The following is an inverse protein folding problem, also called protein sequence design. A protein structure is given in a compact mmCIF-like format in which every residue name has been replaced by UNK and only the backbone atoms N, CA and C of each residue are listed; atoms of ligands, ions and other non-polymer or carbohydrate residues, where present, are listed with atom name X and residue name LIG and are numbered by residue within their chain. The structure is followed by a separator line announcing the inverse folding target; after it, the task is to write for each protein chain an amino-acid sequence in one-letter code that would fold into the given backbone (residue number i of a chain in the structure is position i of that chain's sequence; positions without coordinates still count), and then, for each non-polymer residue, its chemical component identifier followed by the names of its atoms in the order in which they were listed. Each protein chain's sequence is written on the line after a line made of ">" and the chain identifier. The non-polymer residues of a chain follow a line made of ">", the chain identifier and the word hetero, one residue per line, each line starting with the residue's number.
data_IF_727397090114
#
_entry.id   IF_727397090114
#
_cell.length_a   1.000
_cell.length_b   1.000
_cell.length_c   1.000
_cell.angle_alpha   90.00
_cell.angle_beta   90.00
_cell.angle_gamma   90.00
#
_symmetry.space_group_name_H-M   'P 1'
#
loop_
_entity.id
_entity.type
_entity.pdbx_description
1 polymer ?
#
# COMPACT_ATOMS: atom_id res chain seq x y z
N UNK A 1 -19.63 -15.46 26.13
CA UNK A 1 -19.16 -16.06 24.81
C UNK A 1 -18.84 -14.43 23.89
N UNK A 2 -17.46 -14.43 22.81
CA UNK A 2 -17.27 -13.06 22.27
C UNK A 2 -18.63 -12.61 21.47
N UNK A 3 -18.57 -11.62 21.15
CA UNK A 3 -19.97 -11.55 19.78
C UNK A 3 -19.42 -11.12 18.84
N UNK A 4 -19.48 -11.61 17.76
CA UNK A 4 -19.13 -12.18 16.16
C UNK A 4 -19.61 -11.23 15.41
N UNK A 5 -18.95 -9.88 15.31
CA UNK A 5 -19.86 -8.75 14.43
C UNK A 5 -19.27 -8.84 12.92
N UNK A 6 -19.98 -8.91 12.29
CA UNK A 6 -19.88 -9.10 10.76
C UNK A 6 -20.74 -8.17 10.30
N UNK A 7 -19.98 -7.45 8.73
CA UNK A 7 -20.43 -6.31 8.02
C UNK A 7 -21.65 -6.99 7.06
N UNK A 8 -22.58 -6.33 6.34
CA UNK A 8 -23.90 -6.59 5.68
C UNK A 8 -23.37 -7.90 5.06
N UNK A 9 -22.24 -7.69 3.99
CA UNK A 9 -21.77 -8.98 3.37
C UNK A 9 -21.34 -9.65 3.54
N UNK A 10 -20.87 -9.81 4.58
CA UNK A 10 -20.37 -11.12 5.57
C UNK A 10 -21.38 -11.37 5.91
N UNK A 11 -22.48 -11.28 6.85
CA UNK A 11 -23.78 -11.10 7.17
C UNK A 11 -24.48 -12.43 6.09
N UNK A 12 -24.51 -11.59 4.92
CA UNK A 12 -25.33 -12.38 3.77
C UNK A 12 -24.90 -13.65 3.25
N UNK A 13 -23.37 -13.27 3.38
CA UNK A 13 -22.45 -14.58 3.04
C UNK A 13 -22.70 -16.12 4.14
N UNK A 14 -22.94 -15.39 5.25
CA UNK A 14 -22.71 -16.52 6.53
C UNK A 14 -24.55 -16.99 6.21
N UNK A 15 -25.47 -16.47 6.33
CA UNK A 15 -26.33 -16.84 6.01
C UNK A 15 -26.80 -17.55 5.10
N UNK A 16 -26.59 -17.41 3.95
CA UNK A 16 -26.37 -18.38 2.64
C UNK A 16 -26.01 -19.51 2.46
N UNK A 17 -24.25 -20.17 3.32
CA UNK A 17 -23.58 -21.12 3.41
C UNK A 17 -24.56 -21.75 4.82
N UNK A 18 -25.28 -21.02 5.85
CA UNK A 18 -25.56 -21.82 7.26
C UNK A 18 -26.55 -22.64 6.87
N UNK A 19 -27.59 -21.74 5.54
CA UNK A 19 -28.90 -22.64 4.95
C UNK A 19 -28.22 -23.58 3.83
N UNK A 20 -27.21 -23.61 3.61
CA UNK A 20 -26.53 -24.84 2.53
C UNK A 20 -25.85 -25.61 3.40
N UNK A 21 -25.33 -25.97 4.11
CA UNK A 21 -24.76 -26.42 5.23
C UNK A 21 -26.15 -27.10 5.85
N UNK A 22 -27.32 -26.80 6.40
CA UNK A 22 -28.42 -26.94 6.71
C UNK A 22 -29.32 -27.64 5.46
N UNK A 23 -28.83 -27.92 4.32
CA UNK A 23 -29.43 -28.89 3.58
C UNK A 23 -30.85 -27.67 2.65
N UNK A 24 -31.02 -26.94 3.76
CA UNK A 24 -32.44 -25.64 3.47
C UNK A 24 -32.28 -24.85 1.85
N UNK A 25 -31.01 -25.39 1.40
CA UNK A 25 -30.70 -24.57 0.28
C UNK A 25 -29.61 -25.00 -0.64
N UNK A 26 -29.96 -25.26 -2.18
CA UNK A 26 -29.13 -25.70 -3.19
C UNK A 26 -27.84 -24.75 -3.03
N UNK A 27 -26.95 -25.56 -3.23
CA UNK A 27 -25.20 -25.13 -3.81
C UNK A 27 -25.86 -24.24 -5.15
N UNK A 28 -26.22 -24.68 -6.23
CA UNK A 28 -25.93 -23.96 -7.28
C UNK A 28 -27.25 -22.42 -7.34
N UNK A 29 -28.07 -22.31 -6.20
CA UNK A 29 -29.18 -21.63 -6.09
C UNK A 29 -27.59 -20.24 -5.07
N UNK A 30 -26.80 -20.91 -4.09
CA UNK A 30 -26.08 -20.06 -3.56
C UNK A 30 -25.38 -19.39 -4.25
N UNK A 31 -24.77 -20.64 -5.50
CA UNK A 31 -23.34 -19.44 -5.97
C UNK A 31 -23.84 -18.62 -7.65
N UNK A 32 -25.49 -18.57 -7.51
CA UNK A 32 -26.16 -17.35 -8.08
C UNK A 32 -26.18 -15.79 -7.33
N UNK A 33 -26.64 -15.97 -6.10
CA UNK A 33 -26.27 -15.23 -4.68
C UNK A 33 -25.91 -14.79 -4.70
N UNK A 34 -24.39 -15.22 -4.31
CA UNK A 34 -23.23 -15.34 -3.82
C UNK A 34 -21.96 -14.35 -5.21
N UNK A 35 -22.87 -14.76 -5.81
CA UNK A 35 -21.82 -14.96 -7.41
C UNK A 35 -20.42 -15.39 -6.99
N UNK A 36 -20.69 -16.85 -6.43
CA UNK A 36 -18.93 -17.37 -6.38
C UNK A 36 -19.83 -18.87 -6.88
N UNK A 37 -18.32 -19.47 -7.28
CA UNK A 37 -17.93 -21.06 -7.96
C UNK A 37 -18.71 -22.04 -7.12
N UNK A 38 -18.48 -22.96 -7.45
CA UNK A 38 -19.27 -24.17 -6.94
C UNK A 38 -18.10 -24.69 -5.86
N UNK A 39 -16.76 -24.30 -6.32
CA UNK A 39 -15.70 -24.76 -5.69
C UNK A 39 -15.55 -23.75 -4.41
N UNK A 40 -15.68 -22.67 -4.01
CA UNK A 40 -15.62 -21.28 -3.19
C UNK A 40 -16.68 -22.25 -1.96
N UNK A 41 -18.09 -22.23 -3.05
CA UNK A 41 -19.13 -22.21 -1.62
C UNK A 41 -18.89 -24.03 -1.37
N UNK A 42 -18.43 -24.79 -1.63
CA UNK A 42 -17.84 -25.89 -1.44
C UNK A 42 -17.14 -25.55 0.30
N UNK A 43 -15.98 -24.80 -0.07
CA UNK A 43 -14.87 -25.07 0.84
C UNK A 43 -15.17 -23.83 1.94
N UNK A 44 -16.27 -22.93 1.57
CA UNK A 44 -16.86 -22.02 2.94
C UNK A 44 -18.10 -23.43 3.41
N UNK A 45 -18.39 -23.87 3.13
CA UNK A 45 -19.63 -25.35 3.70
C UNK A 45 -18.90 -25.85 4.80
N UNK A 46 -17.56 -26.95 3.90
CA UNK A 46 -16.14 -26.93 5.19
C UNK A 46 -15.83 -26.22 6.01
N UNK A 47 -15.84 -24.84 5.94
CA UNK A 47 -15.13 -24.08 7.02
C UNK A 47 -15.71 -23.95 7.62
N UNK A 48 -17.19 -23.48 7.90
CA UNK A 48 -18.17 -23.22 8.16
C UNK A 48 -18.30 -24.46 9.47
N UNK A 49 -18.07 -25.88 8.86
CA UNK A 49 -18.63 -26.97 9.68
C UNK A 49 -17.20 -26.89 10.45
N UNK A 50 -16.29 -26.80 10.78
CA UNK A 50 -14.90 -26.86 11.74
C UNK A 50 -15.06 -25.81 12.42
N UNK A 51 -15.36 -24.33 11.77
CA UNK A 51 -15.04 -23.15 12.74
C UNK A 51 -16.37 -21.94 13.03
N UNK A 52 -17.91 -23.09 12.45
CA UNK A 52 -18.38 -21.64 12.63
C UNK A 52 -19.11 -20.67 11.97
N UNK A 53 -19.19 -19.38 12.80
CA UNK A 53 -19.74 -18.38 12.58
C UNK A 53 -18.54 -17.92 12.33
N UNK A 54 -17.36 -17.87 12.53
CA UNK A 54 -15.97 -16.88 12.65
C UNK A 54 -15.20 -16.91 11.45
N UNK A 55 -15.70 -17.98 10.91
CA UNK A 55 -14.88 -17.75 9.27
C UNK A 55 -15.14 -16.74 8.51
N UNK A 56 -16.51 -16.05 8.28
CA UNK A 56 -16.95 -15.09 7.54
C UNK A 56 -16.66 -14.14 7.81
N UNK A 57 -16.15 -13.54 9.36
CA UNK A 57 -15.61 -12.23 9.70
C UNK A 57 -13.88 -12.07 9.01
N UNK A 58 -13.61 -10.99 8.64
CA UNK A 58 -12.29 -10.55 7.82
C UNK A 58 -11.19 -10.95 8.29
N UNK A 59 -10.51 -11.78 8.33
CA UNK A 59 -9.34 -11.96 9.21
C UNK A 59 -8.15 -10.58 9.70
N UNK A 60 -8.31 -9.75 8.53
CA UNK A 60 -7.42 -8.71 9.15
C UNK A 60 -8.41 -7.66 9.95
N UNK A 61 -9.27 -8.07 10.42
CA UNK A 61 -10.20 -7.22 10.97
C UNK A 61 -9.55 -6.79 12.68
N UNK A 62 -9.13 -5.38 12.69
CA UNK A 62 -8.66 -5.57 14.21
C UNK A 62 -7.04 -5.61 14.13
N UNK A 63 -6.91 -6.27 13.44
CA UNK A 63 -5.23 -6.66 13.02
C UNK A 63 -4.36 -5.51 12.88
N UNK A 64 -3.55 -5.35 13.51
CA UNK A 64 -2.17 -4.01 13.46
C UNK A 64 -1.07 -4.52 12.43
N UNK A 65 -1.02 -3.82 11.54
CA UNK A 65 0.27 -3.95 10.70
C UNK A 65 1.54 -4.14 11.03
N UNK A 66 2.49 -4.80 10.91
CA UNK A 66 3.75 -4.50 11.06
C UNK A 66 4.50 -3.13 11.37
N UNK A 67 4.16 -2.98 10.13
CA UNK A 67 4.86 -1.15 9.98
C UNK A 67 3.65 -0.09 10.78
N UNK A 68 2.43 -1.00 11.59
CA UNK A 68 1.64 0.38 11.79
C UNK A 68 2.34 1.36 13.43
N UNK A 69 2.15 2.32 13.41
CA UNK A 69 2.71 3.15 14.42
C UNK A 69 2.17 3.08 15.50
N UNK A 70 3.37 2.74 16.62
CA UNK A 70 2.90 2.41 17.92
C UNK A 70 1.82 3.15 18.84
N UNK A 71 0.72 2.80 19.56
CA UNK A 71 -0.12 3.41 20.10
C UNK A 71 0.72 4.64 21.38
N UNK A 72 1.79 4.37 21.45
CA UNK A 72 2.18 5.64 22.48
C UNK A 72 2.61 6.63 21.52
N UNK A 73 3.39 6.40 20.68
CA UNK A 73 3.50 7.58 19.28
C UNK A 73 2.16 8.07 19.20
N UNK A 74 1.24 7.78 18.65
CA UNK A 74 -0.24 8.13 18.48
C UNK A 74 -0.80 9.02 19.67
N UNK A 75 -0.88 8.29 20.70
CA UNK A 75 -1.53 9.13 22.40
C UNK A 75 -0.62 10.51 22.38
N UNK A 76 0.91 10.37 22.41
CA UNK A 76 1.58 11.37 22.45
C UNK A 76 1.65 12.95 21.32
N UNK A 77 1.62 12.38 20.41
CA UNK A 77 1.13 12.82 19.29
C UNK A 77 -0.50 14.07 19.26
N UNK A 78 -1.46 12.95 19.90
CA UNK A 78 -2.89 13.49 20.00
C UNK A 78 -2.45 15.13 21.28
N UNK A 79 -1.78 14.03 22.57
CA UNK A 79 -1.72 15.07 23.26
C UNK A 79 -0.72 16.25 23.16
N UNK A 80 0.09 16.17 22.45
CA UNK A 80 0.50 17.84 22.11
C UNK A 80 -0.32 18.54 21.27
N UNK A 81 -0.92 18.06 20.32
CA UNK A 81 -2.02 18.67 19.39
C UNK A 81 -3.18 19.02 20.63
N UNK A 82 -3.36 19.02 21.22
CA UNK A 82 -4.25 19.44 22.40
C UNK A 82 -3.72 20.37 22.96
N UNK A 83 -2.21 20.48 23.53
CA UNK A 83 -1.82 21.42 24.07
C UNK A 83 -1.37 22.89 23.45
N UNK A 84 -1.49 22.71 22.07
CA UNK A 84 -1.54 23.94 21.26
C UNK A 84 -2.69 25.13 21.52
N UNK A 85 -2.34 26.26 22.12
CA UNK A 85 -3.20 27.05 22.59
C UNK A 85 -3.79 27.82 20.93
N UNK A 86 -3.52 27.44 19.58
CA UNK A 86 -3.48 27.93 18.55
C UNK A 86 -3.63 26.50 17.80
N UNK A 87 -4.68 26.48 17.11
CA UNK A 87 -4.39 24.76 16.49
C UNK A 87 -3.73 24.88 15.18
N UNK A 88 -2.37 24.34 14.93
CA UNK A 88 -1.51 24.99 13.64
C UNK A 88 -2.47 24.08 12.48
N UNK A 89 -1.98 24.72 11.26
CA UNK A 89 -2.88 24.71 9.98
C UNK A 89 -2.78 23.00 9.58
N UNK A 90 -3.41 22.21 9.00
CA UNK A 90 -2.89 20.56 8.92
C UNK A 90 -2.48 20.84 7.37
N UNK A 91 -2.70 21.96 6.55
CA UNK A 91 -2.38 21.56 5.33
C UNK A 91 -0.72 21.80 4.96
N UNK A 92 -0.02 22.59 6.14
CA UNK A 92 1.56 22.72 6.01
C UNK A 92 2.34 21.86 7.12
N UNK A 93 2.32 20.73 6.82
CA UNK A 93 3.35 19.52 7.79
C UNK A 93 4.68 20.09 7.65
N UNK A 94 4.82 20.94 7.89
CA UNK A 94 6.63 21.59 8.30
C UNK A 94 6.84 21.35 9.28
N UNK A 95 7.77 20.71 9.44
CA UNK A 95 8.64 20.29 10.36
C UNK A 95 9.01 21.70 11.20
N UNK A 96 9.04 22.60 10.93
CA UNK A 96 9.42 23.56 11.84
C UNK A 96 7.82 24.83 11.64
N UNK A 97 7.85 25.52 12.13
CA UNK A 97 6.83 26.67 11.73
C UNK A 97 7.97 27.86 11.65
N UNK A 98 7.77 28.41 10.54
CA UNK A 98 8.88 29.53 10.41
C UNK A 98 8.24 30.74 11.76
N UNK A 99 7.19 30.96 12.28
CA UNK A 99 6.86 31.78 13.08
C UNK A 99 6.97 31.38 14.60
N UNK A 100 7.21 30.18 14.80
CA UNK A 100 7.61 29.61 16.10
C UNK A 100 8.75 28.90 16.54
N UNK A 101 9.38 28.14 15.59
CA UNK A 101 10.51 27.21 15.72
C UNK A 101 11.65 27.77 15.40
N UNK A 102 12.83 27.37 15.55
CA UNK A 102 14.31 27.86 15.18
C UNK A 102 14.69 26.70 13.94
N UNK A 103 14.60 26.93 13.05
CA UNK A 103 14.77 25.83 11.48
C UNK A 103 16.28 25.72 11.74
N UNK A 104 16.67 24.37 12.18
CA UNK A 104 18.13 23.89 12.01
C UNK A 104 18.63 24.41 10.35
N UNK A 105 19.79 24.85 10.73
CA UNK A 105 20.46 24.62 8.88
C UNK A 105 21.00 23.66 8.20
N UNK A 106 20.50 23.24 7.08
CA UNK A 106 20.68 22.30 6.64
C UNK A 106 21.57 22.42 5.81
N UNK A 107 23.05 21.36 6.04
CA UNK A 107 23.97 21.46 4.89
C UNK A 107 23.21 20.63 3.36
N UNK A 108 23.51 21.88 2.85
CA UNK A 108 23.34 21.41 1.09
C UNK A 108 23.91 20.28 1.19
N UNK A 109 23.69 18.94 0.04
CA UNK A 109 24.68 17.90 -0.24
C UNK A 109 25.08 18.14 -1.02
N UNK A 110 26.60 17.67 -1.12
CA UNK A 110 27.53 17.70 -2.44
C UNK A 110 26.97 17.08 -3.40
N UNK A 111 26.48 17.78 -4.76
CA UNK A 111 26.60 17.12 -5.73
C UNK A 111 27.66 15.89 -6.49
N UNK A 112 27.12 14.67 -6.53
CA UNK A 112 27.74 13.68 -6.96
C UNK A 112 28.03 13.68 -7.87
N UNK A 113 29.76 13.31 -8.15
CA UNK A 113 30.41 13.64 -9.30
C UNK A 113 30.32 13.12 -10.72
N UNK A 114 29.53 13.54 -11.58
CA UNK A 114 29.02 12.33 -12.81
C UNK A 114 30.24 12.87 -13.96
N UNK A 115 30.81 11.74 -14.08
CA UNK A 115 31.80 11.79 -15.20
C UNK A 115 31.56 12.23 -16.16
N UNK A 116 32.01 13.16 -17.33
CA UNK A 116 31.96 13.29 -18.89
C UNK A 116 31.67 12.58 -19.58
N UNK A 117 30.90 12.69 -20.41
CA UNK A 117 30.73 11.94 -21.54
C UNK A 117 31.73 11.30 -22.04
N UNK A 118 33.00 11.82 -22.54
CA UNK A 118 34.40 11.54 -23.13
C UNK A 118 35.38 10.39 -22.57
N UNK A 119 34.71 10.31 -20.68
CA UNK A 119 35.51 9.66 -19.86
C UNK A 119 35.53 7.68 -20.20
N UNK A 120 36.72 7.52 -20.32
CA UNK A 120 36.99 5.94 -21.12
C UNK A 120 35.93 5.04 -20.35
N UNK A 121 35.46 4.80 -19.09
CA UNK A 121 34.33 3.85 -19.26
C UNK A 121 32.90 4.28 -19.50
N UNK A 122 32.68 5.61 -19.87
CA UNK A 122 31.18 5.84 -19.85
C UNK A 122 31.18 5.66 -21.60
N UNK A 123 32.30 6.25 -22.27
CA UNK A 123 32.54 5.80 -23.70
C UNK A 123 32.08 4.80 -24.47
N UNK A 124 32.55 3.76 -23.59
CA UNK A 124 32.26 2.23 -24.02
C UNK A 124 30.57 2.19 -24.22
N UNK A 125 29.92 2.61 -23.19
CA UNK A 125 28.54 2.38 -23.05
C UNK A 125 27.59 3.41 -24.08
N UNK A 126 28.39 4.40 -24.43
CA UNK A 126 28.17 5.58 -25.21
C UNK A 126 27.94 4.83 -26.53
N UNK A 127 29.16 4.67 -26.98
CA UNK A 127 29.27 3.95 -28.43
C UNK A 127 28.41 2.86 -28.40
N UNK A 128 27.92 1.96 -27.69
CA UNK A 128 26.71 0.66 -27.19
C UNK A 128 25.40 1.63 -28.09
N UNK A 129 25.03 2.56 -26.68
CA UNK A 129 23.79 3.42 -27.74
C UNK A 129 23.63 4.53 -29.07
N UNK A 130 24.71 4.66 -29.22
CA UNK A 130 25.18 5.35 -30.76
C UNK A 130 24.66 3.90 -31.91
N UNK A 131 25.31 2.74 -31.52
CA UNK A 131 24.98 1.68 -32.58
C UNK A 131 23.20 1.15 -32.65
N UNK A 132 22.72 1.54 -31.36
CA UNK A 132 21.40 1.25 -31.15
C UNK A 132 20.59 2.27 -32.07
N UNK A 133 20.78 3.36 -31.86
CA UNK A 133 20.29 4.46 -32.54
C UNK A 133 20.83 5.02 -34.29
N UNK A 134 21.51 3.81 -35.05
CA UNK A 134 22.54 3.41 -36.07
C UNK A 134 23.07 4.62 -36.34
N UNK A 135 23.38 5.31 -35.43
CA UNK A 135 24.87 6.56 -35.36
C UNK A 135 25.97 5.83 -35.07
N UNK A 136 26.96 6.92 -35.46
CA UNK A 136 28.47 6.71 -35.20
C UNK A 136 28.89 7.54 -34.50
N UNK A 137 29.98 7.71 -33.84
CA UNK A 137 30.37 8.46 -32.76
C UNK A 137 30.60 9.72 -33.28
N UNK A 138 31.70 9.46 -34.77
CA UNK A 138 32.01 10.28 -35.59
C UNK A 138 31.17 11.49 -36.48
N UNK A 139 29.48 10.54 -36.71
CA UNK A 139 28.39 11.43 -36.50
C UNK A 139 28.20 12.49 -35.79
N UNK A 140 28.12 11.46 -34.67
CA UNK A 140 27.79 12.52 -33.36
C UNK A 140 28.72 13.42 -32.85
N UNK A 141 29.82 13.55 -32.90
CA UNK A 141 31.09 14.36 -33.07
C UNK A 141 31.10 15.87 -34.10
N UNK A 142 30.91 15.15 -35.39
CA UNK A 142 30.19 16.32 -36.24
C UNK A 142 28.91 17.48 -36.13
N UNK A 143 28.00 16.55 -35.45
CA UNK A 143 26.80 17.40 -35.06
C UNK A 143 26.92 17.77 -34.27
N UNK A 144 28.16 17.62 -33.09
CA UNK A 144 28.27 19.32 -31.94
C UNK A 144 29.06 19.75 -32.01
N UNK A 145 29.96 19.81 -33.27
CA UNK A 145 30.74 20.83 -33.52
C UNK A 145 30.53 21.88 -34.80
N UNK A 146 28.91 21.58 -35.57
CA UNK A 146 28.63 22.40 -36.00
C UNK A 146 27.73 23.40 -35.88
#
# INVERSE_FOLDING_TARGET
>A
MKRILLTMNETKKYKVIKAVAEKKKQKARACIELNLSIRQVNRLVKAYKEKGKIIFAHKNRGVKHKHAVPDNIKQQIITIYRQFKVRPNVKHFERYSEEFDTIPETKKERRKYIPPQSHPWKLESFKRYLRRIESTLEDYEAEKTA
#
